data_IF_262330127070
#
_entry.id   IF_262330127070
#
_cell.length_a   1.000
_cell.length_b   1.000
_cell.length_c   1.000
_cell.angle_alpha   90.00
_cell.angle_beta   90.00
_cell.angle_gamma   90.00
#
_symmetry.space_group_name_H-M   'P 1'
#
loop_
_entity.id
_entity.type
_entity.pdbx_description
1 polymer ?
#
# COMPACT_ATOMS: atom_id res chain seq x y z
N UNK A 1 20.79 -35.00 4.69
CA UNK A 1 21.73 -34.32 5.59
C UNK A 1 21.84 -35.09 6.82
N UNK A 2 23.23 -35.25 7.43
CA UNK A 2 23.34 -36.15 8.32
C UNK A 2 23.31 -35.18 9.95
N UNK A 3 23.13 -36.16 11.00
CA UNK A 3 22.41 -35.54 12.24
C UNK A 3 23.78 -34.58 12.47
N UNK A 4 24.90 -34.41 12.45
CA UNK A 4 26.38 -34.05 12.79
C UNK A 4 25.78 -32.53 11.70
N UNK A 5 25.68 -33.10 10.38
CA UNK A 5 25.38 -31.47 9.56
C UNK A 5 24.02 -30.60 10.37
N UNK A 6 22.80 -31.15 10.68
CA UNK A 6 22.38 -30.43 11.42
C UNK A 6 22.30 -29.69 12.74
N UNK A 7 22.97 -30.43 13.53
CA UNK A 7 23.65 -30.01 14.92
C UNK A 7 24.38 -28.36 14.50
N UNK A 8 25.58 -28.61 13.40
CA UNK A 8 26.38 -27.73 12.75
C UNK A 8 25.41 -26.56 12.66
N UNK A 9 24.91 -26.78 11.92
CA UNK A 9 23.25 -25.32 11.01
C UNK A 9 22.83 -24.72 12.44
N UNK A 10 22.19 -25.58 13.10
CA UNK A 10 21.59 -24.83 14.60
C UNK A 10 22.71 -24.24 15.10
N UNK A 11 23.69 -24.98 15.45
CA UNK A 11 24.72 -23.58 16.26
C UNK A 11 25.27 -22.75 15.42
N UNK A 12 25.34 -22.34 14.24
CA UNK A 12 25.57 -21.49 13.13
C UNK A 12 24.23 -20.49 13.94
N UNK A 13 23.23 -21.47 13.50
CA UNK A 13 21.50 -20.51 13.50
C UNK A 13 22.03 -19.52 14.98
N UNK A 14 21.94 -20.21 16.23
CA UNK A 14 22.13 -19.57 17.52
C UNK A 14 23.19 -18.95 17.17
N UNK A 15 24.65 -18.72 16.69
CA UNK A 15 25.16 -17.90 16.34
C UNK A 15 24.92 -16.62 16.41
N UNK A 16 24.24 -16.71 15.08
CA UNK A 16 23.65 -15.77 13.78
C UNK A 16 22.71 -14.26 14.82
N UNK A 17 22.12 -15.41 15.53
CA UNK A 17 20.84 -14.82 16.05
C UNK A 17 21.38 -14.09 17.70
N UNK A 18 22.52 -14.57 18.06
CA UNK A 18 23.08 -14.25 19.17
C UNK A 18 23.67 -12.82 18.72
N UNK A 19 24.82 -13.20 18.33
CA UNK A 19 25.81 -11.61 17.23
C UNK A 19 24.66 -10.38 16.99
N UNK A 20 23.48 -10.72 16.76
CA UNK A 20 22.65 -9.69 15.93
C UNK A 20 21.91 -9.26 16.99
N UNK A 21 21.96 -10.11 18.29
CA UNK A 21 20.84 -9.51 19.40
C UNK A 21 21.78 -8.72 20.46
N UNK A 22 23.42 -9.15 20.09
CA UNK A 22 24.10 -8.02 21.16
C UNK A 22 24.05 -6.66 20.59
N UNK A 23 24.03 -6.72 18.92
CA UNK A 23 23.95 -5.47 18.14
C UNK A 23 22.11 -4.72 18.57
N UNK A 24 22.25 -4.13 19.66
CA UNK A 24 20.94 -3.69 19.93
C UNK A 24 20.40 -2.71 19.30
N UNK A 25 21.27 -1.62 18.52
CA UNK A 25 21.11 -1.00 16.93
C UNK A 25 20.41 -1.60 16.08
N UNK A 26 21.43 -2.25 15.40
CA UNK A 26 20.69 -2.75 14.75
C UNK A 26 19.38 -3.57 14.46
N UNK A 27 19.20 -4.54 15.79
CA UNK A 27 18.06 -5.05 16.04
C UNK A 27 16.86 -4.06 16.26
N UNK A 28 17.24 -2.97 17.26
CA UNK A 28 16.40 -1.82 17.07
C UNK A 28 15.51 -1.69 15.45
N UNK A 29 16.45 -1.24 15.02
CA UNK A 29 16.55 -0.65 13.86
C UNK A 29 15.70 -1.84 12.64
N UNK A 30 16.23 -2.81 13.05
CA UNK A 30 15.37 -4.16 11.96
C UNK A 30 14.30 -4.23 12.65
N UNK A 31 13.96 -4.43 13.36
CA UNK A 31 12.34 -5.27 14.35
C UNK A 31 11.59 -4.06 15.11
N UNK A 32 12.38 -3.17 15.49
CA UNK A 32 11.04 -1.70 15.96
C UNK A 32 10.82 -1.06 14.90
N UNK A 33 11.93 -0.34 14.43
CA UNK A 33 11.96 1.06 13.36
C UNK A 33 10.88 0.62 12.20
N UNK A 34 11.91 -0.17 11.37
CA UNK A 34 11.57 -0.60 9.87
C UNK A 34 10.16 -0.81 10.22
N UNK A 35 9.27 -1.90 11.02
CA UNK A 35 8.34 -2.60 11.22
C UNK A 35 7.25 -1.58 11.39
N UNK A 36 7.58 -0.78 12.29
CA UNK A 36 6.51 0.22 12.98
C UNK A 36 6.68 1.62 12.42
N UNK A 37 7.61 2.00 11.38
CA UNK A 37 7.78 3.19 11.04
C UNK A 37 6.29 3.78 9.82
N UNK A 38 6.00 2.47 8.77
CA UNK A 38 4.90 2.54 7.69
C UNK A 38 3.64 2.33 8.81
N UNK A 39 3.45 1.13 9.37
CA UNK A 39 1.98 1.36 10.39
C UNK A 39 1.80 2.90 10.95
N UNK A 40 2.46 3.46 11.85
CA UNK A 40 2.76 4.60 12.00
C UNK A 40 2.68 5.84 11.37
N UNK A 41 3.18 6.04 10.23
CA UNK A 41 2.67 7.00 9.27
C UNK A 41 1.58 6.63 8.69
N UNK A 42 1.10 5.94 8.42
CA UNK A 42 -0.45 5.87 7.63
C UNK A 42 -1.56 5.57 8.89
N UNK A 43 -0.97 5.30 10.13
CA UNK A 43 -2.31 6.00 11.15
C UNK A 43 -2.40 7.33 11.54
N UNK A 44 -0.87 8.24 11.14
CA UNK A 44 -0.74 9.22 11.51
C UNK A 44 -1.42 9.88 10.45
N UNK A 45 -1.20 10.02 9.19
CA UNK A 45 -1.70 10.41 7.88
C UNK A 45 -3.77 10.00 7.52
N UNK A 46 -3.69 9.19 8.08
CA UNK A 46 -5.31 8.76 8.03
C UNK A 46 -6.24 9.60 8.86
N UNK A 47 -5.32 9.52 9.92
CA UNK A 47 -6.12 10.50 11.35
C UNK A 47 -6.01 12.14 10.91
N UNK A 48 -5.11 12.57 10.45
CA UNK A 48 -4.44 13.76 9.76
C UNK A 48 -6.01 13.96 8.94
N UNK A 49 -5.99 13.32 8.09
CA UNK A 49 -7.14 12.99 6.66
C UNK A 49 -8.44 13.20 7.42
N UNK A 50 -8.57 12.18 8.26
CA UNK A 50 -9.93 11.93 8.57
C UNK A 50 -10.59 13.47 9.16
N UNK A 51 -9.42 13.98 10.39
CA UNK A 51 -9.97 14.85 11.30
C UNK A 51 -10.11 16.11 9.82
N UNK A 52 -9.50 16.77 9.21
CA UNK A 52 -9.58 17.52 7.94
C UNK A 52 -10.88 17.40 7.54
N UNK A 53 -10.93 16.30 6.95
CA UNK A 53 -12.49 15.40 6.33
C UNK A 53 -13.67 15.75 6.89
N UNK A 54 -13.57 15.56 8.42
CA UNK A 54 -15.20 16.19 9.26
C UNK A 54 -14.79 17.51 9.27
N UNK A 55 -13.90 18.45 9.66
CA UNK A 55 -13.91 19.43 9.60
C UNK A 55 -14.62 20.32 8.45
N UNK A 56 -14.27 19.75 7.12
CA UNK A 56 -14.53 20.51 6.06
C UNK A 56 -16.12 20.29 5.89
N UNK A 57 -16.50 18.72 6.55
CA UNK A 57 -17.84 18.49 5.93
C UNK A 57 -18.77 19.51 7.43
N UNK A 58 -18.33 19.42 8.55
CA UNK A 58 -19.32 20.02 9.32
C UNK A 58 -19.12 21.98 9.10
N UNK A 59 -17.96 22.25 9.11
CA UNK A 59 -17.84 23.66 8.52
C UNK A 59 -19.11 24.21 7.62
N UNK A 60 -19.68 25.39 7.87
CA UNK A 60 -20.11 25.91 7.15
C UNK A 60 -19.03 26.80 5.60
N UNK A 61 -19.73 26.08 4.30
CA UNK A 61 -19.20 26.73 3.29
C UNK A 61 -19.10 28.19 2.89
N UNK A 62 -18.21 28.93 3.08
CA UNK A 62 -18.25 30.16 2.88
C UNK A 62 -18.28 30.37 1.16
N UNK A 63 -19.06 30.36 0.55
CA UNK A 63 -19.09 30.21 -0.86
C UNK A 63 -19.20 31.33 -1.72
N UNK A 64 -18.50 32.33 -2.44
CA UNK A 64 -17.84 33.37 -3.07
C UNK A 64 -19.13 33.15 -4.68
N UNK A 65 -20.13 34.11 -4.48
CA UNK A 65 -21.19 33.51 -5.64
C UNK A 65 -20.85 35.61 -6.48
N UNK A 66 -20.90 35.30 -7.58
CA UNK A 66 -21.18 36.05 -8.77
C UNK A 66 -22.56 36.19 -9.30
N UNK A 67 -23.03 37.31 -8.99
CA UNK A 67 -24.90 37.38 -9.34
C UNK A 67 -25.54 36.35 -8.45
N UNK A 68 -25.75 37.03 -7.23
CA UNK A 68 -26.45 36.36 -6.06
C UNK A 68 -27.85 36.94 -6.37
N UNK A 69 -28.06 37.44 -7.21
CA UNK A 69 -29.00 38.55 -7.17
C UNK A 69 -30.27 38.02 -8.36
N UNK A 70 -29.49 37.02 -9.33
CA UNK A 70 -29.87 36.73 -10.15
C UNK A 70 -30.88 35.63 -9.59
N UNK A 71 -30.72 34.55 -8.57
CA UNK A 71 -30.65 33.48 -8.15
C UNK A 71 -31.29 33.78 -6.47
N UNK A 72 -32.24 34.63 -6.07
CA UNK A 72 -32.37 34.31 -4.76
C UNK A 72 -33.23 33.20 -3.81
N UNK A 73 -34.09 32.53 -4.26
CA UNK A 73 -34.61 31.28 -4.49
C UNK A 73 -33.17 29.77 -4.40
N UNK A 74 -32.24 29.89 -5.04
CA UNK A 74 -31.12 29.12 -5.30
C UNK A 74 -30.44 29.46 -4.20
N UNK A 75 -29.89 30.53 -3.56
CA UNK A 75 -28.92 31.04 -2.53
C UNK A 75 -29.68 30.43 -1.49
N UNK A 76 -30.95 30.52 -1.04
CA UNK A 76 -31.84 30.16 0.08
C UNK A 76 -31.91 28.75 0.52
N UNK A 77 -31.91 27.79 -0.83
CA UNK A 77 -31.89 26.40 -0.86
C UNK A 77 -30.43 25.97 -0.43
N UNK A 78 -29.10 26.84 -0.89
CA UNK A 78 -28.07 26.46 -0.75
C UNK A 78 -28.03 26.78 1.12
N UNK A 79 -27.98 27.57 1.56
CA UNK A 79 -27.80 28.11 3.03
C UNK A 79 -28.82 27.07 3.85
N UNK A 80 -29.89 26.03 3.56
CA UNK A 80 -30.38 25.25 3.86
C UNK A 80 -29.41 23.63 4.38
N UNK A 81 -28.36 23.94 3.16
CA UNK A 81 -27.06 23.15 3.45
C UNK A 81 -25.96 23.23 3.82
N UNK A 82 -25.99 24.01 4.26
CA UNK A 82 -24.53 24.68 5.61
C UNK A 82 -23.80 25.42 4.08
N UNK A 83 -24.56 25.93 3.07
CA UNK A 83 -23.61 26.31 2.44
C UNK A 83 -24.24 28.26 1.95
N UNK A 84 -23.30 28.94 2.48
CA UNK A 84 -23.32 30.27 2.69
C UNK A 84 -22.84 30.89 1.47
N UNK A 85 -23.47 31.80 0.98
CA UNK A 85 -23.09 33.12 -0.35
C UNK A 85 -22.45 34.04 0.32
N UNK A 86 -21.55 34.60 0.23
CA UNK A 86 -20.65 35.62 0.45
C UNK A 86 -20.30 36.36 -0.73
N UNK A 87 -20.30 37.59 -0.93
CA UNK A 87 -20.01 38.29 -1.85
C UNK A 87 -18.90 38.14 -2.94
N UNK A 88 -19.16 37.77 -4.26
CA UNK A 88 -17.49 37.52 -4.67
C UNK A 88 -16.64 38.39 -5.25
N UNK A 89 -15.39 38.39 -4.96
CA UNK A 89 -14.60 39.20 -5.44
C UNK A 89 -14.42 39.96 -7.14
N UNK A 90 -13.89 40.59 -6.90
CA UNK A 90 -13.75 41.16 -8.25
C UNK A 90 -12.48 40.72 -9.27
N UNK A 91 -11.96 40.10 -8.90
CA UNK A 91 -11.34 39.09 -9.67
C UNK A 91 -11.12 37.28 -8.69
N UNK A 92 -12.74 37.09 -9.30
CA UNK A 92 -12.57 35.55 -8.97
C UNK A 92 -11.84 34.71 -9.42
N UNK A 93 -11.24 34.43 -10.36
CA UNK A 93 -10.53 33.60 -10.47
C UNK A 93 -9.07 33.91 -10.33
N UNK A 94 -8.52 34.58 -10.01
CA UNK A 94 -7.17 35.15 -9.13
C UNK A 94 -7.03 34.94 -7.62
N UNK A 95 -8.91 35.07 -7.30
CA UNK A 95 -9.00 34.63 -5.46
C UNK A 95 -8.55 32.74 -5.57
N UNK A 96 -9.32 32.35 -6.82
CA UNK A 96 -9.45 30.85 -6.18
C UNK A 96 -7.92 30.70 -6.65
N UNK A 97 -7.25 31.22 -7.58
CA UNK A 97 -5.68 31.00 -7.59
C UNK A 97 -4.84 30.53 -6.64
N UNK A 98 -5.33 32.64 -5.67
CA UNK A 98 -4.70 32.21 -4.58
C UNK A 98 -4.87 31.85 -3.46
N UNK A 99 -5.87 30.75 -3.78
CA UNK A 99 -6.52 30.15 -2.38
C UNK A 99 -7.36 30.66 -1.36
N UNK A 100 -7.54 32.11 -1.31
CA UNK A 100 -8.27 32.55 -0.57
C UNK A 100 -9.74 32.13 -0.47
N UNK A 101 -10.10 31.62 -1.52
CA UNK A 101 -11.27 30.61 -1.74
C UNK A 101 -11.14 29.12 -2.24
N UNK A 102 -11.74 27.88 -1.82
CA UNK A 102 -11.32 26.60 -2.81
C UNK A 102 -12.45 26.41 -3.43
N UNK A 103 -13.40 27.16 -3.63
CA UNK A 103 -14.49 26.89 -4.80
C UNK A 103 -15.61 28.40 -4.69
N UNK A 104 -15.61 28.71 -6.12
CA UNK A 104 -16.92 29.45 -6.51
C UNK A 104 -17.76 28.60 -7.45
N UNK A 105 -19.12 29.74 -7.44
CA UNK A 105 -20.30 29.80 -8.33
C UNK A 105 -20.43 31.20 -8.99
N UNK A 106 -20.51 30.85 -10.34
CA UNK A 106 -21.37 31.89 -11.22
C UNK A 106 -22.45 31.88 -11.46
N UNK A 107 -23.57 32.42 -11.36
CA UNK A 107 -24.66 32.87 -11.82
C UNK A 107 -24.78 33.44 -12.86
N UNK A 108 -25.08 32.98 -14.19
CA UNK A 108 -25.17 33.72 -15.41
C UNK A 108 -26.26 34.95 -14.99
N UNK A 109 -26.10 36.04 -16.18
CA UNK A 109 -27.42 37.16 -16.22
C UNK A 109 -28.41 36.99 -16.43
N UNK A 110 -28.53 35.73 -17.63
CA UNK A 110 -29.95 35.25 -17.85
C UNK A 110 -30.45 34.30 -17.13
N UNK A 111 -30.16 34.30 -15.69
CA UNK A 111 -30.85 33.32 -15.31
C UNK A 111 -32.08 33.43 -14.60
N UNK A 112 -32.26 34.32 -14.41
CA UNK A 112 -33.49 34.68 -14.09
C UNK A 112 -35.02 34.35 -15.44
N UNK A 113 -34.67 35.08 -15.99
CA UNK A 113 -35.34 34.88 -17.59
C UNK A 113 -35.32 33.40 -17.95
N UNK A 114 -34.06 32.72 -18.05
CA UNK A 114 -34.80 31.37 -18.35
C UNK A 114 -35.12 30.79 -17.04
N UNK A 115 -35.15 30.51 -16.36
CA UNK A 115 -35.89 30.41 -14.58
C UNK A 115 -36.91 30.32 -14.94
N UNK A 116 -37.68 31.69 -15.40
CA UNK A 116 -38.84 32.07 -15.47
C UNK A 116 -40.09 31.55 -16.52
N UNK A 117 -39.05 31.14 -18.08
CA UNK A 117 -39.18 30.69 -18.77
C UNK A 117 -39.37 29.29 -18.94
N UNK A 118 -39.12 28.48 -17.93
CA UNK A 118 -38.86 27.19 -17.48
C UNK A 118 -37.77 26.73 -18.30
N UNK A 119 -36.87 26.94 -18.69
CA UNK A 119 -35.47 26.86 -19.25
C UNK A 119 -34.25 26.30 -18.41
N UNK A 120 -33.96 25.74 -18.92
CA UNK A 120 -32.18 25.31 -17.75
C UNK A 120 -31.77 26.63 -18.00
N UNK A 121 -31.52 27.15 -16.51
CA UNK A 121 -30.38 28.18 -16.20
C UNK A 121 -29.22 28.33 -15.76
N UNK A 122 -28.35 28.82 -16.44
CA UNK A 122 -26.65 28.06 -16.31
C UNK A 122 -26.29 28.60 -15.43
N UNK A 123 -25.31 27.77 -14.38
CA UNK A 123 -25.13 28.27 -13.62
C UNK A 123 -23.22 27.20 -13.32
N UNK A 124 -22.20 28.50 -13.44
CA UNK A 124 -20.84 27.55 -13.10
C UNK A 124 -20.12 27.13 -11.58
N UNK A 125 -19.50 26.17 -11.66
CA UNK A 125 -18.90 25.93 -10.32
C UNK A 125 -17.45 26.04 -11.14
N UNK A 126 -16.68 27.44 -9.81
CA UNK A 126 -15.50 27.62 -10.43
C UNK A 126 -14.37 27.31 -9.46
N UNK A 127 -13.54 26.32 -9.80
CA UNK A 127 -12.51 25.46 -8.89
C UNK A 127 -11.36 25.06 -9.69
N UNK A 128 -9.92 24.92 -8.72
CA UNK A 128 -9.00 24.47 -9.15
C UNK A 128 -8.64 23.11 -8.99
N UNK A 129 -9.06 22.22 -10.14
CA UNK A 129 -9.05 20.43 -9.93
C UNK A 129 -8.08 19.64 -9.34
N UNK A 130 -6.63 20.76 -9.34
CA UNK A 130 -5.12 20.17 -9.41
C UNK A 130 -5.06 20.25 -7.33
N UNK A 131 -6.42 21.00 -6.95
CA UNK A 131 -6.06 20.94 -5.64
C UNK A 131 -7.10 19.63 -4.88
N UNK A 132 -6.42 19.75 -3.86
CA UNK A 132 -7.41 18.53 -2.60
C UNK A 132 -8.40 19.27 -2.35
N UNK A 133 -7.94 20.30 -2.07
CA UNK A 133 -8.87 21.16 -0.65
C UNK A 133 -10.46 21.40 -1.27
N UNK A 134 -10.19 21.66 -2.51
CA UNK A 134 -11.44 22.02 -3.57
C UNK A 134 -11.96 20.84 -3.44
N UNK A 135 -11.63 19.67 -3.99
CA UNK A 135 -12.83 18.27 -4.00
C UNK A 135 -14.03 18.21 -3.01
N UNK A 136 -14.08 18.08 -1.57
CA UNK A 136 -14.84 18.16 -0.72
C UNK A 136 -15.93 19.53 -0.86
N UNK A 137 -15.70 20.44 -1.31
CA UNK A 137 -16.39 22.06 -0.98
C UNK A 137 -16.98 21.65 -2.57
N UNK A 138 -16.48 21.62 -3.65
CA UNK A 138 -17.26 21.22 -4.74
C UNK A 138 -18.04 20.06 -4.91
N UNK A 139 -17.73 19.31 -4.56
CA UNK A 139 -18.72 18.05 -4.31
C UNK A 139 -20.07 18.26 -3.76
N UNK A 140 -20.13 18.95 -2.26
CA UNK A 140 -21.01 19.41 -1.95
C UNK A 140 -21.85 20.34 -2.38
N UNK A 141 -21.17 21.51 -3.24
CA UNK A 141 -21.53 22.47 -4.26
C UNK A 141 -22.75 21.78 -5.38
N UNK A 142 -21.78 21.04 -6.11
CA UNK A 142 -22.57 20.43 -7.26
C UNK A 142 -23.82 19.52 -6.46
N UNK A 143 -23.58 18.54 -5.71
CA UNK A 143 -24.64 17.54 -4.95
C UNK A 143 -25.49 18.29 -4.65
N UNK A 144 -25.91 19.76 -4.20
CA UNK A 144 -26.79 20.69 -3.57
C UNK A 144 -27.24 21.28 -4.95
N UNK A 145 -27.19 21.60 -5.88
CA UNK A 145 -27.53 22.13 -6.90
C UNK A 145 -28.03 21.32 -8.01
N UNK A 146 -27.36 19.51 -8.23
CA UNK A 146 -28.03 18.68 -8.46
C UNK A 146 -29.43 18.32 -8.07
N UNK A 147 -29.22 18.29 -6.57
CA UNK A 147 -30.52 18.35 -5.62
C UNK A 147 -31.56 19.06 -6.36
N UNK A 148 -31.27 20.51 -5.73
CA UNK A 148 -32.35 21.34 -6.74
C UNK A 148 -32.61 21.28 -7.92
N UNK A 149 -32.11 21.09 -9.35
CA UNK A 149 -32.28 20.84 -10.20
C UNK A 149 -33.41 19.56 -10.18
N UNK A 150 -33.20 18.83 -9.68
CA UNK A 150 -33.96 17.77 -9.37
C UNK A 150 -35.31 17.99 -8.92
N UNK A 151 -35.52 18.84 -8.10
CA UNK A 151 -36.93 19.08 -6.71
C UNK A 151 -37.38 20.15 -7.83
N UNK A 152 -36.86 21.02 -8.49
CA UNK A 152 -37.47 22.11 -9.31
C UNK A 152 -38.19 21.50 -10.23
N UNK A 153 -37.19 20.57 -11.19
CA UNK A 153 -37.88 19.82 -12.47
C UNK A 153 -38.83 18.95 -12.39
N UNK A 154 -39.09 18.40 -11.06
CA UNK A 154 -40.62 17.61 -10.52
C UNK A 154 -41.60 18.14 -10.60
N UNK A 155 -41.20 19.41 -9.69
CA UNK A 155 -42.66 20.59 -9.57
C UNK A 155 -42.89 21.19 -10.48
N UNK A 156 -42.06 21.02 -11.86
CA UNK A 156 -42.14 21.71 -13.03
C UNK A 156 -42.96 20.94 -13.66
N UNK A 157 -42.57 19.36 -13.69
CA UNK A 157 -43.59 18.29 -14.50
C UNK A 157 -44.68 18.56 -14.24
N UNK A 158 -45.17 18.34 -12.44
CA UNK A 158 -46.42 18.37 -11.46
C UNK A 158 -47.17 19.65 -12.40
N UNK A 159 -46.24 20.67 -12.05
CA UNK A 159 -46.99 22.06 -12.51
C UNK A 159 -48.16 21.69 -13.84
N UNK A 160 -47.21 21.02 -14.85
CA UNK A 160 -47.97 20.53 -16.01
C UNK A 160 -48.69 19.43 -16.36
N UNK A 161 -48.97 19.16 -15.42
CA UNK A 161 -49.90 17.64 -15.16
C UNK A 161 -49.04 16.40 -15.64
N UNK A 162 -47.75 16.78 -15.84
CA UNK A 162 -46.64 15.23 -16.09
C UNK A 162 -46.59 14.45 -14.81
N UNK A 163 -46.21 13.39 -14.29
CA UNK A 163 -45.66 12.68 -13.93
C UNK A 163 -44.75 12.59 -14.15
N UNK A 164 -43.74 12.92 -12.92
CA UNK A 164 -41.78 13.35 -12.86
C UNK A 164 -41.41 11.94 -13.36
N UNK A 165 -41.87 10.78 -13.30
CA UNK A 165 -41.53 9.32 -13.54
C UNK A 165 -41.06 9.49 -14.66
N UNK A 166 -42.14 9.94 -15.73
CA UNK A 166 -41.86 10.01 -17.09
C UNK A 166 -40.79 10.79 -17.96
N UNK A 167 -39.76 11.34 -16.92
CA UNK A 167 -38.53 12.00 -17.41
C UNK A 167 -37.59 10.57 -16.45
N UNK A 168 -37.55 9.79 -15.47
CA UNK A 168 -37.04 8.94 -15.08
C UNK A 168 -37.20 8.00 -15.38
N UNK A 169 -37.19 7.09 -17.12
CA UNK A 169 -37.55 6.42 -17.61
C UNK A 169 -36.73 5.22 -16.98
N UNK A 170 -35.20 5.44 -16.52
CA UNK A 170 -34.74 4.44 -16.08
C UNK A 170 -34.40 4.45 -14.69
N UNK A 171 -34.71 3.03 -13.79
CA UNK A 171 -34.38 3.22 -12.40
C UNK A 171 -33.25 2.51 -12.35
N UNK A 172 -32.17 3.04 -12.16
CA UNK A 172 -30.89 2.48 -12.04
C UNK A 172 -30.59 1.96 -10.67
N UNK A 173 -30.41 0.52 -9.88
CA UNK A 173 -30.36 -0.07 -9.04
C UNK A 173 -29.11 -0.77 -9.06
N UNK A 174 -27.95 -0.24 -8.03
CA UNK A 174 -26.70 -0.71 -7.83
C UNK A 174 -26.74 -2.09 -6.56
N UNK A 175 -26.33 -3.31 -7.36
CA UNK A 175 -26.83 -4.16 -6.29
C UNK A 175 -24.84 -4.43 -6.22
N UNK A 176 -24.56 -3.67 -5.04
CA UNK A 176 -22.95 -4.19 -4.73
C UNK A 176 -23.45 -5.90 -3.71
N UNK A 177 -22.47 -6.75 -4.74
CA UNK A 177 -22.00 -8.08 -4.01
C UNK A 177 -20.48 -8.14 -3.43
N UNK A 178 -19.89 -6.71 -3.17
CA UNK A 178 -18.94 -6.81 -2.40
C UNK A 178 -19.28 -7.32 -0.43
N UNK A 179 -18.49 -7.66 0.13
CA UNK A 179 -18.51 -8.36 1.34
C UNK A 179 -17.79 -6.66 2.19
N UNK A 180 -18.13 -6.60 3.38
CA UNK A 180 -17.64 -5.57 4.35
C UNK A 180 -16.13 -5.38 3.93
N UNK A 181 -16.11 -6.98 3.85
CA UNK A 181 -14.31 -7.31 4.31
C UNK A 181 -13.27 -6.81 3.16
N UNK A 182 -13.81 -6.90 1.59
CA UNK A 182 -13.38 -6.98 0.53
C UNK A 182 -13.53 -5.00 0.53
N UNK A 183 -14.58 -4.62 0.40
CA UNK A 183 -14.57 -3.37 0.49
C UNK A 183 -13.46 -2.46 1.45
N UNK A 184 -12.99 -2.94 2.41
CA UNK A 184 -12.01 -3.02 3.17
C UNK A 184 -10.62 -3.14 2.72
N UNK A 185 -10.85 -3.90 2.23
CA UNK A 185 -9.45 -4.14 1.71
C UNK A 185 -9.38 -3.60 0.71
N UNK A 186 -9.91 -2.84 -0.54
CA UNK A 186 -9.86 -2.21 -1.20
C UNK A 186 -8.68 -0.73 -1.06
N UNK A 187 -8.33 0.05 -0.02
CA UNK A 187 -7.72 1.08 0.30
C UNK A 187 -6.45 -0.12 0.49
N UNK A 188 -6.20 -1.14 1.56
CA UNK A 188 -5.06 -1.79 1.53
C UNK A 188 -4.88 -2.28 0.63
N UNK A 189 -5.35 -3.16 -0.83
CA UNK A 189 -4.48 -3.25 -2.25
C UNK A 189 -3.43 -2.66 -2.93
N UNK A 190 -3.67 -1.17 -2.74
CA UNK A 190 -2.70 -0.75 -3.53
C UNK A 190 -1.19 -0.44 -2.64
N UNK A 191 -1.44 -0.38 -1.52
CA UNK A 191 0.46 -0.61 -0.68
C UNK A 191 0.87 -1.45 -0.13
N UNK A 192 0.12 -2.19 0.60
CA UNK A 192 0.14 -3.00 1.68
C UNK A 192 0.73 -4.27 0.90
N UNK A 193 0.26 -4.66 0.03
CA UNK A 193 1.02 -5.73 -1.13
C UNK A 193 2.67 -5.74 -1.22
N UNK A 194 3.25 -4.64 -1.78
CA UNK A 194 3.97 -3.40 -1.72
C UNK A 194 5.56 -3.79 -0.93
N UNK A 195 4.71 -3.10 0.21
CA UNK A 195 5.39 -3.22 1.30
C UNK A 195 5.91 -4.77 2.51
N UNK A 196 5.03 -5.38 2.20
CA UNK A 196 4.93 -6.74 2.96
C UNK A 196 6.18 -7.82 1.89
N UNK A 197 5.63 -7.25 0.40
CA UNK A 197 6.59 -8.28 -0.11
C UNK A 197 8.57 -7.32 0.11
N UNK A 198 8.47 -6.23 0.13
CA UNK A 198 9.64 -5.52 0.18
C UNK A 198 10.38 -5.86 1.84
N UNK A 199 9.11 -5.71 2.86
CA UNK A 199 10.11 -6.26 4.32
C UNK A 199 10.16 -7.81 4.16
N UNK A 200 9.41 -9.00 3.55
CA UNK A 200 9.66 -9.90 3.65
C UNK A 200 11.06 -10.53 2.67
N UNK A 201 11.26 -9.35 1.52
CA UNK A 201 12.61 -9.69 0.41
C UNK A 201 14.04 -9.56 1.51
N UNK A 202 13.40 -8.21 2.02
CA UNK A 202 14.97 -7.65 2.56
C UNK A 202 14.94 -7.84 4.40
N UNK A 203 13.82 -8.65 4.75
CA UNK A 203 13.97 -8.59 6.74
C UNK A 203 15.51 -9.06 6.73
N UNK A 204 16.29 -10.15 5.81
CA UNK A 204 17.06 -10.88 6.89
C UNK A 204 18.60 -9.90 5.75
N UNK A 205 18.14 -8.65 5.81
CA UNK A 205 19.46 -8.68 4.35
C UNK A 205 20.93 -7.61 5.27
N UNK A 206 20.66 -7.28 6.64
CA UNK A 206 21.58 -6.76 7.05
C UNK A 206 22.42 -7.94 7.67
N UNK A 207 21.60 -9.11 8.11
CA UNK A 207 22.37 -9.93 9.13
C UNK A 207 23.11 -11.02 7.49
N UNK A 208 22.48 -10.70 6.27
CA UNK A 208 23.29 -12.02 5.32
C UNK A 208 24.55 -11.02 5.63
N UNK A 209 24.67 -9.72 4.50
CA UNK A 209 25.28 -8.88 4.31
C UNK A 209 26.62 -8.94 5.53
N UNK A 210 26.43 -9.11 6.78
CA UNK A 210 27.62 -8.53 8.03
C UNK A 210 28.43 -9.80 7.96
N UNK A 211 27.00 -11.00 8.00
CA UNK A 211 27.65 -12.23 8.22
C UNK A 211 28.26 -12.99 7.03
N UNK A 212 27.97 -12.21 5.86
CA UNK A 212 28.54 -12.83 4.56
C UNK A 212 29.67 -12.12 4.24
N UNK A 213 29.65 -10.59 3.59
CA UNK A 213 30.83 -9.80 3.00
C UNK A 213 31.60 -9.39 4.55
N UNK A 214 30.80 -9.09 5.63
CA UNK A 214 31.34 -8.68 6.75
C UNK A 214 32.74 -9.63 7.34
N UNK A 215 32.51 -10.81 7.41
CA UNK A 215 33.26 -11.63 7.87
C UNK A 215 33.59 -12.49 7.23
N UNK A 216 34.12 -11.77 5.70
CA UNK A 216 35.13 -11.71 4.73
C UNK A 216 36.15 -11.03 4.71
N UNK A 217 35.77 -9.59 5.04
CA UNK A 217 35.92 -8.53 5.08
C UNK A 217 37.20 -8.07 6.12
N UNK A 218 36.78 -9.34 7.12
CA UNK A 218 37.22 -8.77 8.54
C UNK A 218 38.46 -10.01 8.90
N UNK A 219 38.38 -10.96 7.51
CA UNK A 219 39.12 -12.56 7.81
C UNK A 219 38.86 -13.46 8.45
N UNK A 220 37.49 -13.16 9.18
CA UNK A 220 36.98 -14.50 9.94
C UNK A 220 36.08 -15.62 9.48
N UNK A 221 35.96 -15.22 7.64
CA UNK A 221 35.47 -16.87 7.43
C UNK A 221 36.46 -18.11 6.98
N UNK A 222 37.72 -17.39 7.12
CA UNK A 222 38.86 -18.63 6.84
C UNK A 222 38.74 -19.37 8.03
N UNK A 223 38.92 -19.42 8.64
CA UNK A 223 39.00 -20.11 10.22
C UNK A 223 37.42 -20.73 10.20
N UNK A 224 36.63 -20.18 9.90
CA UNK A 224 35.65 -20.56 10.07
C UNK A 224 34.88 -22.04 8.95
N UNK A 225 35.74 -21.87 7.94
CA UNK A 225 35.94 -22.47 6.71
C UNK A 225 36.60 -23.63 6.96
N UNK A 226 37.91 -23.56 7.93
CA UNK A 226 38.60 -24.74 8.46
C UNK A 226 38.32 -25.59 9.27
N UNK A 227 37.04 -25.53 10.02
CA UNK A 227 35.86 -26.09 11.31
C UNK A 227 35.71 -27.62 10.63
N UNK A 228 35.36 -28.25 11.10
CA UNK A 228 34.82 -30.03 10.70
C UNK A 228 33.40 -29.92 10.68
N UNK A 229 33.21 -28.75 10.13
CA UNK A 229 31.43 -28.04 9.81
C UNK A 229 31.32 -28.07 8.29
N UNK A 230 30.39 -29.22 7.54
CA UNK A 230 30.77 -29.08 6.15
C UNK A 230 30.00 -27.53 5.78
N UNK A 231 30.83 -26.55 4.27
CA UNK A 231 30.16 -25.61 3.76
C UNK A 231 28.73 -25.26 3.90
N UNK A 232 28.25 -26.27 3.30
CA UNK A 232 26.66 -26.25 2.95
C UNK A 232 25.69 -25.98 4.51
N UNK A 233 25.98 -26.95 5.42
CA UNK A 233 25.38 -26.45 6.76
C UNK A 233 25.67 -24.97 7.34
N UNK A 234 26.80 -24.43 7.41
CA UNK A 234 27.12 -23.12 7.28
C UNK A 234 26.25 -21.98 6.68
N UNK A 235 26.52 -22.63 5.22
CA UNK A 235 25.77 -21.25 4.58
C UNK A 235 24.05 -21.56 4.56
N UNK A 236 23.51 -23.03 4.67
CA UNK A 236 21.77 -23.01 5.66
C UNK A 236 21.61 -22.25 6.65
N UNK A 237 22.70 -22.37 7.80
CA UNK A 237 22.79 -22.00 8.68
C UNK A 237 22.67 -20.19 9.14
N UNK A 238 23.49 -19.69 8.20
CA UNK A 238 23.50 -18.24 8.20
C UNK A 238 22.20 -17.81 7.17
N UNK A 239 21.00 -18.76 6.32
CA UNK A 239 19.96 -18.15 5.44
C UNK A 239 19.18 -18.61 6.14
N UNK A 240 19.27 -19.79 7.17
CA UNK A 240 17.87 -19.78 7.84
C UNK A 240 18.03 -18.79 9.31
N UNK A 241 18.98 -18.11 10.06
CA UNK A 241 19.19 -17.35 10.77
C UNK A 241 18.82 -15.70 10.28
N UNK A 242 19.01 -15.50 9.10
CA UNK A 242 18.01 -14.03 8.07
C UNK A 242 16.83 -14.22 8.37
N UNK A 243 16.02 -15.62 7.29
CA UNK A 243 15.10 -16.13 7.50
C UNK A 243 14.07 -16.13 8.79
N UNK A 244 14.14 -16.20 9.86
CA UNK A 244 13.78 -16.00 10.89
C UNK A 244 13.83 -14.89 11.44
N UNK A 245 14.74 -14.17 11.47
CA UNK A 245 15.06 -12.30 11.72
C UNK A 245 13.66 -11.84 10.49
N UNK A 246 13.94 -12.03 9.37
CA UNK A 246 12.96 -11.69 8.58
C UNK A 246 11.36 -12.23 8.80
N UNK A 247 11.54 -13.04 8.98
CA UNK A 247 10.09 -13.22 9.05
C UNK A 247 9.34 -12.85 10.63
N UNK A 248 10.34 -12.53 11.62
CA UNK A 248 10.27 -11.81 12.78
C UNK A 248 9.77 -10.37 12.66
N UNK A 249 10.46 -9.76 11.48
CA UNK A 249 10.69 -8.45 11.65
C UNK A 249 8.85 -8.03 10.07
N UNK A 250 8.77 -9.03 9.69
CA UNK A 250 7.23 -9.19 9.10
C UNK A 250 6.32 -9.62 10.16
N UNK A 251 6.07 -10.25 10.79
CA UNK A 251 5.09 -10.41 12.25
C UNK A 251 4.75 -9.36 12.60
N UNK A 252 5.94 -8.81 13.17
CA UNK A 252 5.59 -7.39 13.69
C UNK A 252 5.49 -6.22 12.62
N UNK A 253 5.83 -6.64 11.71
CA UNK A 253 5.08 -5.51 10.38
C UNK A 253 3.19 -5.79 10.92
N UNK A 254 3.29 -6.61 10.44
CA UNK A 254 1.22 -7.17 10.02
C UNK A 254 0.88 -6.80 11.88
N UNK A 255 1.44 -7.18 12.87
CA UNK A 255 1.07 -6.63 13.78
C UNK A 255 0.95 -5.36 14.17
N UNK A 256 1.76 -4.51 13.99
CA UNK A 256 1.65 -3.33 14.15
C UNK A 256 0.73 -2.65 12.93
N UNK A 257 0.21 -2.97 11.98
CA UNK A 257 -0.81 -2.95 10.81
C UNK A 257 -1.97 -3.03 12.15
N UNK A 258 -1.85 -4.32 12.34
CA UNK A 258 -3.18 -4.23 13.13
C UNK A 258 -3.26 -3.62 14.04
N UNK A 259 -2.35 -3.22 15.02
CA UNK A 259 -2.75 -2.84 16.42
C UNK A 259 -2.79 -1.08 15.79
N UNK A 260 -2.42 -0.66 15.21
CA UNK A 260 -2.46 0.90 14.25
C UNK A 260 -4.11 0.73 13.67
N UNK A 261 -4.63 -0.02 13.29
CA UNK A 261 -5.96 -0.56 12.70
C UNK A 261 -7.15 -0.36 13.86
N UNK A 262 -6.71 -0.51 14.84
CA UNK A 262 -7.54 -1.14 16.34
C UNK A 262 -7.71 0.25 16.93
N UNK A 263 -6.29 1.19 17.23
CA UNK A 263 -6.11 2.37 17.76
C UNK A 263 -7.03 3.39 16.90
N UNK A 264 -6.80 3.27 15.51
CA UNK A 264 -7.03 3.98 14.62
C UNK A 264 -8.55 4.28 14.28
N UNK A 265 -8.82 5.71 13.68
CA UNK A 265 -10.37 5.58 13.45
C UNK A 265 -10.33 5.96 12.12
N UNK A 266 -12.24 5.60 10.94
CA UNK A 266 -11.69 5.64 9.85
C UNK A 266 -11.01 5.15 9.07
N UNK A 267 -10.54 5.74 8.11
CA UNK A 267 -9.42 5.44 7.16
C UNK A 267 -8.42 4.10 7.68
N UNK A 268 -8.14 4.69 9.14
CA UNK A 268 -7.00 3.38 9.88
C UNK A 268 -7.89 2.24 9.99
N UNK A 269 -9.07 2.26 10.63
CA UNK A 269 -9.62 1.31 10.78
C UNK A 269 -10.30 0.36 10.09
N UNK A 270 -10.14 0.97 8.44
CA UNK A 270 -10.21 -0.08 7.48
C UNK A 270 -8.70 -1.04 7.14
N UNK A 271 -8.05 -0.93 7.99
CA UNK A 271 -6.83 -1.61 7.65
C UNK A 271 -6.91 -2.64 8.65
N UNK A 272 -7.48 -2.91 9.26
CA UNK A 272 -8.05 -4.28 10.07
C UNK A 272 -7.94 -5.51 9.80
N UNK A 273 -6.86 -6.16 9.77
CA UNK A 273 -6.52 -7.66 9.00
C UNK A 273 -6.61 -8.66 10.25
N UNK A 274 -7.59 -9.63 9.71
CA UNK A 274 -7.93 -10.89 10.46
C UNK A 274 -6.81 -11.59 11.14
N UNK A 275 -6.75 -12.13 11.82
CA UNK A 275 -5.62 -13.23 12.26
C UNK A 275 -5.25 -14.53 11.53
N UNK A 276 -6.47 -14.43 10.86
CA UNK A 276 -6.21 -15.81 10.03
C UNK A 276 -5.88 -15.56 8.71
N UNK A 277 -5.96 -14.26 8.64
CA UNK A 277 -5.37 -13.77 6.62
C UNK A 277 -3.68 -13.28 7.33
N UNK A 278 -3.61 -12.67 8.74
CA UNK A 278 -1.86 -12.79 9.10
C UNK A 278 -0.87 -13.92 8.55
N UNK A 279 -2.05 -14.94 8.81
CA UNK A 279 -1.51 -16.70 9.19
C UNK A 279 -0.94 -16.87 7.50
N UNK A 280 -2.06 -16.34 6.57
CA UNK A 280 -1.84 -16.58 5.16
C UNK A 280 -0.97 -15.72 4.45
N UNK A 281 -0.66 -14.42 4.90
CA UNK A 281 0.42 -13.69 4.50
C UNK A 281 1.49 -14.06 4.72
N UNK A 282 1.86 -14.17 5.95
CA UNK A 282 3.00 -15.30 6.18
C UNK A 282 3.50 -16.59 5.90
N UNK A 283 2.71 -17.48 5.52
CA UNK A 283 2.88 -17.93 4.55
C UNK A 283 3.27 -18.02 3.04
N UNK A 284 2.53 -17.41 2.87
CA UNK A 284 2.92 -16.60 1.22
C UNK A 284 4.04 -15.88 1.27
N UNK A 285 4.48 -15.15 2.15
CA UNK A 285 6.02 -14.82 2.50
C UNK A 285 7.46 -15.49 2.33
N UNK A 286 6.27 -15.95 3.62
CA UNK A 286 7.88 -17.52 3.69
C UNK A 286 8.86 -17.86 2.70
N UNK A 287 8.51 -18.80 1.47
CA UNK A 287 8.88 -18.73 0.48
C UNK A 287 9.99 -17.29 -0.52
N UNK A 288 9.39 -16.65 0.24
CA UNK A 288 9.92 -15.12 -0.88
C UNK A 288 10.73 -14.47 0.68
N UNK A 289 10.89 -15.41 1.57
CA UNK A 289 12.23 -14.79 2.65
C UNK A 289 13.17 -15.41 2.37
N UNK A 290 13.00 -16.36 1.61
CA UNK A 290 13.69 -17.77 1.42
C UNK A 290 14.67 -17.38 0.27
N UNK A 291 13.99 -16.92 -1.06
CA UNK A 291 14.51 -16.23 -2.01
C UNK A 291 15.18 -15.75 -2.05
N UNK A 292 15.29 -14.48 -1.37
CA UNK A 292 15.94 -12.96 -1.16
C UNK A 292 17.09 -13.18 -0.04
N UNK A 293 17.08 -14.07 1.19
CA UNK A 293 18.23 -14.56 1.81
C UNK A 293 19.28 -15.43 1.09
N UNK A 294 18.74 -16.20 -0.06
CA UNK A 294 19.64 -17.13 -0.36
C UNK A 294 19.95 -16.10 -1.97
N UNK A 295 19.51 -15.84 -2.41
CA UNK A 295 19.88 -14.50 -3.56
C UNK A 295 20.86 -13.28 -2.94
N UNK A 296 20.13 -12.74 -1.59
CA UNK A 296 21.65 -12.09 -1.21
C UNK A 296 22.88 -12.80 -0.62
N UNK A 297 22.56 -13.74 -0.18
CA UNK A 297 23.50 -14.96 0.27
C UNK A 297 24.60 -15.18 -1.16
N UNK A 298 23.83 -15.52 -2.11
CA UNK A 298 24.93 -15.66 -3.78
C UNK A 298 25.67 -14.33 -3.24
N UNK A 299 24.81 -13.54 -3.99
CA UNK A 299 25.36 -12.03 -4.22
C UNK A 299 27.08 -11.50 -3.36
N UNK A 300 26.20 -11.49 -1.98
CA UNK A 300 27.20 -11.01 -0.73
C UNK A 300 28.63 -11.99 -0.25
N UNK A 301 28.44 -13.08 -1.03
CA UNK A 301 29.29 -14.12 -1.04
C UNK A 301 30.54 -13.57 -2.41
N UNK A 302 29.91 -13.02 -3.56
CA UNK A 302 31.08 -12.39 -4.80
C UNK A 302 31.45 -11.07 -4.07
N UNK A 303 30.50 -10.51 -3.35
CA UNK A 303 31.32 -8.89 -3.09
C UNK A 303 32.88 -9.22 -2.24
N UNK A 304 33.77 -8.33 -2.62
CA UNK A 304 34.89 -8.08 -1.72
C UNK A 304 35.20 -6.87 -0.33
N UNK A 305 33.80 -6.15 -0.29
CA UNK A 305 33.70 -5.44 0.74
C UNK A 305 32.04 -5.45 1.10
N UNK A 306 31.72 -4.81 2.46
CA UNK A 306 30.21 -4.42 3.02
C UNK A 306 30.36 -3.78 1.76
N UNK A 307 30.44 -2.48 1.42
CA UNK A 307 30.41 -1.78 0.50
C UNK A 307 29.57 -2.47 -0.83
N UNK A 308 30.52 -3.16 -1.68
CA UNK A 308 29.98 -3.78 -2.58
C UNK A 308 28.94 -4.43 -2.66
N UNK A 309 28.43 -5.61 -1.15
CA UNK A 309 27.57 -6.65 -1.04
C UNK A 309 26.20 -5.40 -0.75
N UNK A 310 26.52 -4.00 0.11
CA UNK A 310 25.24 -3.23 0.31
C UNK A 310 25.06 -2.52 -1.08
N UNK A 311 25.45 -2.22 -2.26
CA UNK A 311 25.58 -1.72 -3.68
C UNK A 311 24.68 -2.55 -4.16
N UNK A 312 24.90 -4.04 -4.21
CA UNK A 312 24.01 -4.88 -5.08
C UNK A 312 22.73 -5.50 -4.30
N UNK A 313 22.72 -5.38 -3.19
CA UNK A 313 21.28 -4.90 -2.27
C UNK A 313 20.41 -4.00 -2.96
N UNK A 314 20.78 -2.92 -2.93
CA UNK A 314 20.46 -1.65 -3.20
C UNK A 314 19.74 -2.01 -4.52
N UNK A 315 20.03 -2.53 -5.77
CA UNK A 315 19.65 -2.87 -6.95
C UNK A 315 18.74 -3.88 -6.74
N UNK A 316 18.72 -5.10 -5.90
CA UNK A 316 17.61 -5.99 -5.48
C UNK A 316 16.69 -5.35 -5.36
N UNK A 317 16.60 -4.38 -3.95
CA UNK A 317 15.85 -4.04 -3.69
C UNK A 317 14.74 -3.29 -4.93
N UNK A 318 15.44 -2.93 -6.05
CA UNK A 318 14.43 -2.62 -7.45
C UNK A 318 13.45 -3.94 -7.89
N UNK A 319 13.88 -5.16 -7.46
CA UNK A 319 13.42 -6.07 -8.27
C UNK A 319 11.55 -6.19 -7.85
N UNK A 320 11.25 -6.02 -6.69
CA UNK A 320 9.91 -6.51 -6.18
C UNK A 320 9.26 -5.03 -6.84
N UNK A 321 9.86 -4.03 -6.96
CA UNK A 321 9.18 -2.78 -7.77
C UNK A 321 8.43 -2.77 -8.84
N UNK A 322 9.26 -3.59 -9.62
CA UNK A 322 8.58 -3.67 -11.39
C UNK A 322 7.16 -4.38 -11.57
N UNK A 323 7.32 -5.36 -10.97
CA UNK A 323 5.98 -6.17 -11.26
C UNK A 323 4.68 -5.52 -10.38
N UNK A 324 5.20 -4.97 -8.98
CA UNK A 324 4.14 -4.22 -8.59
C UNK A 324 3.67 -2.84 -9.05
N UNK A 325 4.37 -1.92 -9.91
CA UNK A 325 3.91 -1.05 -10.23
C UNK A 325 2.75 -1.69 -11.91
N UNK A 326 3.46 -2.48 -12.65
CA UNK A 326 2.85 -3.37 -13.71
C UNK A 326 1.52 -3.61 -13.29
N UNK A 327 1.10 -4.53 -12.06
CA UNK A 327 -0.08 -4.35 -11.83
C UNK A 327 -0.75 -3.58 -11.37
N UNK A 328 0.01 -2.20 -10.44
CA UNK A 328 -0.58 -0.83 -9.95
C UNK A 328 -1.37 -0.05 -10.98
N UNK A 329 -0.92 -0.09 -12.49
CA UNK A 329 -1.36 0.53 -13.44
C UNK A 329 -1.87 -0.07 -14.43
N UNK A 330 -1.75 -1.72 -14.87
CA UNK A 330 -2.89 -2.32 -15.68
C UNK A 330 -2.81 -3.50 -14.68
N UNK A 331 -4.09 -3.53 -13.99
CA UNK A 331 -4.18 -4.73 -13.22
C UNK A 331 -4.86 -5.90 -14.43
N UNK A 332 -4.11 -7.05 -14.62
CA UNK A 332 -4.24 -7.87 -15.22
C UNK A 332 -5.02 -8.84 -14.61
N UNK A 333 -6.29 -9.63 -15.00
CA UNK A 333 -7.06 -10.79 -14.64
C UNK A 333 -6.02 -11.12 -13.98
N UNK A 334 -6.45 -12.35 -13.08
CA UNK A 334 -5.39 -13.68 -12.24
C UNK A 334 -5.71 -14.38 -12.94
N UNK A 335 -4.12 -14.89 -13.50
CA UNK A 335 -4.24 -16.49 -14.51
C UNK A 335 -3.17 -17.03 -13.58
N UNK A 336 -3.28 -18.49 -13.72
CA UNK A 336 -2.30 -19.34 -12.84
C UNK A 336 -0.81 -19.35 -13.30
N UNK A 337 0.03 -19.05 -13.98
CA UNK A 337 1.02 -18.64 -14.37
C UNK A 337 1.91 -17.51 -13.63
N UNK A 338 1.00 -16.45 -13.24
CA UNK A 338 1.20 -15.57 -12.70
C UNK A 338 1.99 -15.76 -11.00
N UNK A 339 1.14 -17.29 -10.67
CA UNK A 339 1.48 -17.92 -9.29
C UNK A 339 3.00 -18.18 -9.80
N UNK A 340 3.61 -18.72 -10.74
CA UNK A 340 4.83 -19.38 -10.68
C UNK A 340 5.87 -18.42 -10.66
N UNK A 341 5.83 -16.83 -10.75
CA UNK A 341 6.51 -15.86 -10.98
C UNK A 341 6.80 -14.82 -9.80
N UNK A 342 8.01 -14.90 -9.33
CA UNK A 342 8.21 -14.43 -8.24
C UNK A 342 7.84 -13.07 -8.03
N UNK A 343 7.65 -12.51 -7.15
CA UNK A 343 6.62 -10.88 -7.08
C UNK A 343 5.40 -10.92 -6.94
N UNK A 344 5.21 -11.45 -8.29
CA UNK A 344 3.53 -11.30 -9.35
C UNK A 344 2.59 -12.51 -8.19
N UNK A 345 3.37 -13.61 -8.07
CA UNK A 345 2.69 -14.47 -7.56
C UNK A 345 2.40 -14.07 -5.94
N UNK A 346 3.43 -13.10 -5.51
CA UNK A 346 3.24 -12.92 -3.76
C UNK A 346 2.21 -11.78 -4.08
N UNK A 347 2.51 -10.91 -4.78
CA UNK A 347 1.65 -9.34 -4.85
C UNK A 347 -0.24 -10.15 -4.99
N UNK A 348 -0.08 -10.82 -6.04
CA UNK A 348 -1.63 -11.76 -6.85
C UNK A 348 -2.23 -12.54 -5.61
N UNK A 349 -1.54 -13.00 -4.57
CA UNK A 349 -2.09 -13.68 -3.62
C UNK A 349 -2.19 -13.28 -2.54
N UNK A 350 -1.58 -12.23 -2.07
CA UNK A 350 -2.08 -10.92 -0.84
C UNK A 350 -3.20 -10.27 -1.69
N UNK A 351 -3.32 -9.61 -2.55
CA UNK A 351 -4.72 -9.10 -2.97
C UNK A 351 -5.57 -10.26 -2.56
N UNK A 352 -5.93 -11.03 -2.85
CA UNK A 352 -6.61 -12.67 -2.96
C UNK A 352 -6.93 -12.74 -1.01
N UNK A 353 -5.78 -12.33 -0.29
CA UNK A 353 -6.13 -12.71 1.28
C UNK A 353 -6.40 -11.20 1.67
N UNK A 354 -6.49 -9.97 1.19
CA UNK A 354 -6.70 -8.69 1.38
C UNK A 354 -8.18 -8.28 1.40
N UNK A 355 -8.78 -9.27 -0.07
CA UNK A 355 -9.84 -8.83 -0.72
C UNK A 355 -10.59 -10.21 0.30
N UNK A 356 -10.53 -10.89 1.18
CA UNK A 356 -11.25 -12.23 1.27
C UNK A 356 -11.45 -13.09 0.47
N UNK A 357 -10.75 -13.50 -0.68
CA UNK A 357 -11.13 -14.34 -1.81
C UNK A 357 -10.58 -15.69 -1.34
N UNK A 358 -11.31 -16.89 -2.18
CA UNK A 358 -10.91 -17.85 -1.57
C UNK A 358 -9.66 -18.26 -2.55
N UNK A 359 -8.53 -18.81 -2.54
CA UNK A 359 -7.67 -19.35 -2.79
C UNK A 359 -7.88 -20.95 -3.13
N UNK A 360 -7.57 -21.00 -4.47
CA UNK A 360 -7.56 -22.54 -4.39
C UNK A 360 -6.57 -23.31 -4.69
N UNK A 361 -6.77 -24.79 -4.26
CA UNK A 361 -5.30 -25.61 -3.79
C UNK A 361 -4.13 -25.74 -4.82
N UNK A 362 -5.10 -25.59 -5.82
CA UNK A 362 -4.00 -25.68 -7.62
C UNK A 362 -3.33 -24.35 -7.33
N UNK A 363 -3.41 -23.39 -7.43
CA UNK A 363 -2.80 -21.94 -6.79
C UNK A 363 -2.07 -22.14 -6.02
N UNK A 364 -2.32 -22.83 -4.46
CA UNK A 364 -1.23 -23.34 -3.98
C UNK A 364 -0.20 -23.60 -4.18
N UNK A 365 -0.50 -25.14 -4.96
CA UNK A 365 0.09 -26.12 -5.08
C UNK A 365 1.79 -25.54 -5.79
N UNK A 366 1.01 -25.08 -7.02
CA UNK A 366 2.13 -23.63 -8.40
C UNK A 366 3.00 -23.02 -7.26
N UNK A 367 2.17 -22.38 -6.43
CA UNK A 367 2.62 -21.17 -5.65
C UNK A 367 4.03 -21.81 -5.20
N UNK A 368 3.95 -23.03 -4.23
CA UNK A 368 4.67 -23.23 -3.46
C UNK A 368 5.77 -23.82 -4.03
N UNK A 369 5.06 -24.96 -4.93
CA UNK A 369 6.02 -25.57 -5.55
C UNK A 369 7.62 -25.17 -6.56
N UNK A 370 6.91 -24.11 -7.13
CA UNK A 370 7.51 -23.02 -8.26
C UNK A 370 8.36 -22.00 -7.25
N UNK A 371 8.23 -21.87 -5.86
CA UNK A 371 8.59 -20.43 -5.02
C UNK A 371 9.79 -20.97 -4.68
N UNK A 372 9.59 -22.63 -3.95
CA UNK A 372 10.85 -23.41 -3.00
C UNK A 372 11.40 -23.95 -3.79
N UNK A 373 10.57 -24.58 -5.41
CA UNK A 373 12.31 -24.63 -6.04
C UNK A 373 13.38 -23.62 -6.64
N UNK A 374 12.68 -22.58 -6.85
CA UNK A 374 13.12 -21.51 -7.19
C UNK A 374 14.56 -20.90 -6.15
N UNK A 375 14.01 -21.00 -5.13
CA UNK A 375 14.46 -20.89 -3.55
C UNK A 375 15.57 -21.64 -3.43
N UNK A 376 15.36 -23.09 -4.08
CA UNK A 376 16.49 -24.27 -3.65
C UNK A 376 17.58 -24.04 -4.40
N UNK A 377 17.22 -23.95 -5.82
CA UNK A 377 18.09 -23.67 -6.88
C UNK A 377 18.97 -22.55 -6.69
N UNK A 378 18.21 -21.46 -5.97
CA UNK A 378 19.39 -19.97 -5.32
C UNK A 378 20.16 -20.58 -4.58
N UNK A 379 19.61 -20.89 -2.99
CA UNK A 379 20.85 -21.88 -2.10
C UNK A 379 21.35 -23.04 -1.97
N UNK A 380 21.16 -23.71 -3.54
CA UNK A 380 22.21 -24.37 -4.51
C UNK A 380 23.32 -23.84 -4.97
N UNK A 381 22.92 -22.74 -5.49
CA UNK A 381 24.08 -21.75 -6.23
C UNK A 381 25.07 -21.38 -4.97
N UNK A 382 24.31 -20.77 -4.13
CA UNK A 382 25.27 -19.90 -3.21
C UNK A 382 25.95 -21.25 -2.38
N UNK A 383 25.21 -22.15 -2.10
CA UNK A 383 26.52 -23.22 -1.25
C UNK A 383 27.70 -23.46 -2.58
N UNK A 384 26.71 -24.07 -3.64
CA UNK A 384 28.18 -24.35 -4.62
C UNK A 384 29.43 -23.09 -4.49
N UNK A 385 28.87 -21.81 -4.66
CA UNK A 385 29.96 -20.97 -4.62
C UNK A 385 30.80 -20.63 -3.64
N UNK A 386 30.45 -21.00 -2.22
CA UNK A 386 31.33 -21.62 -0.64
C UNK A 386 32.13 -22.38 -1.28
N UNK A 387 32.03 -23.55 -2.07
CA UNK A 387 32.54 -24.66 -1.98
C UNK A 387 34.40 -24.13 -3.49
N UNK A 388 33.91 -22.85 -4.10
CA UNK A 388 34.90 -22.53 -4.97
C UNK A 388 36.61 -21.53 -4.24
N UNK A 389 37.32 -22.23 -4.24
CA UNK A 389 38.58 -21.74 -3.48
C UNK A 389 38.94 -19.77 -3.49
N UNK A 390 38.47 -19.38 -4.44
CA UNK A 390 38.34 -18.06 -4.93
C UNK A 390 37.62 -17.28 -3.65
N UNK A 391 36.79 -17.98 -2.79
CA UNK A 391 36.10 -17.19 -1.27
C UNK A 391 37.40 -17.20 -0.17
N UNK A 392 38.10 -17.83 0.16
CA UNK A 392 39.13 -18.81 0.65
C UNK A 392 40.14 -16.99 0.32
N UNK A 393 40.60 -16.93 -1.26
CA UNK A 393 42.18 -16.41 -1.18
C UNK A 393 41.42 -15.12 -1.38
N UNK A 394 41.65 -14.08 -0.16
CA UNK A 394 41.63 -12.56 -0.16
C UNK A 394 42.52 -11.99 -1.04
N UNK A 395 43.06 -12.13 -2.32
CA UNK A 395 43.82 -11.53 -2.97
C UNK A 395 42.98 -10.37 -4.11
#
# INVERSE_FOLDING_TARGET
MNLRSLSAMWAVVRKELLDISRDRRTLAIALLLGPLLYPLLMAGMGSLAENRARTQLDAELRLPVRGAEHAPNLIKFLATQNIVAIPAPADLDGAIHRQDHDVALIVAADFAENWKQGRPALVEIVQDSTRRDAEIPSRRLRAALEGYSRQVGSLRLLARGIAPSVAQSINVGDRDIATAEAKRGLLLSSLLPYLLILTSFIGGAHLIIDATAGERERQSLEPLLATPASRGAIVSGKIAAACLLGLLSLLLTLLAFKLSAQLGRGLSQMLDVRLAAIGKMLLILTPMCFFGTALLTFLAATAKSVKEAQSHFTWLMLLPLLPTFVLMVNPIKTQLWQFAVPFLAQNQLLLKVIRAETIEPSVWGVYLGCSFALAGLLWYAAVRRYHNESLAVSG
#
